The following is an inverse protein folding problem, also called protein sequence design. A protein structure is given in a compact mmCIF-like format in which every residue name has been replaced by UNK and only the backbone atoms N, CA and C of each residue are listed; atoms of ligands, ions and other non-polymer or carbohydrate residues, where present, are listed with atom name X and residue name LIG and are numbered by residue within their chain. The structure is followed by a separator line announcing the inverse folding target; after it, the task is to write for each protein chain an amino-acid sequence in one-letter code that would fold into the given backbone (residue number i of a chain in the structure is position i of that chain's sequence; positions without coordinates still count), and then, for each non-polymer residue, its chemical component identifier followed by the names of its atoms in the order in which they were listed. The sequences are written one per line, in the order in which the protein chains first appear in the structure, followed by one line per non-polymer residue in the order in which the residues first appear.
data_IF_909429510527
#
_entry.id   IF_909429510527
#
_cell.length_a   1.000
_cell.length_b   1.000
_cell.length_c   1.000
_cell.angle_alpha   90.00
_cell.angle_beta   90.00
_cell.angle_gamma   90.00
#
_symmetry.space_group_name_H-M   'P 1'
#
loop_
_entity.id
_entity.type
_entity.pdbx_description
1 polymer ?
#
# COMPACT_ATOMS: atom_id res chain seq x y z
N UNK A 1 -28.36 16.29 25.16
CA UNK A 1 -28.33 15.31 26.48
C UNK A 1 -27.89 14.13 25.95
N UNK A 2 -27.80 14.02 24.65
CA UNK A 2 -26.99 12.69 23.92
C UNK A 2 -25.25 13.28 24.42
N UNK A 3 -24.90 14.05 23.89
CA UNK A 3 -23.31 14.49 23.97
C UNK A 3 -22.69 14.38 25.45
N UNK A 4 -23.28 14.66 26.48
CA UNK A 4 -23.22 14.83 27.83
C UNK A 4 -22.91 13.36 28.23
N UNK A 5 -23.74 12.42 28.25
CA UNK A 5 -23.61 10.50 28.46
C UNK A 5 -22.41 9.90 27.32
N UNK A 6 -22.01 10.39 26.33
CA UNK A 6 -21.37 10.38 26.07
C UNK A 6 -20.07 10.29 26.44
N UNK A 7 -19.33 11.82 26.83
CA UNK A 7 -18.61 11.97 27.23
C UNK A 7 -18.62 11.90 28.76
N UNK A 8 -19.25 11.47 29.56
CA UNK A 8 -19.46 10.55 30.64
C UNK A 8 -18.52 9.60 30.75
N UNK A 9 -19.86 8.56 29.61
CA UNK A 9 -19.22 7.21 29.28
C UNK A 9 -17.78 6.78 29.15
N UNK A 10 -17.62 7.71 27.98
CA UNK A 10 -16.13 8.04 27.50
C UNK A 10 -14.98 7.82 28.62
N UNK A 11 -15.28 8.66 29.48
CA UNK A 11 -14.58 9.36 30.84
C UNK A 11 -14.42 8.64 31.74
N UNK A 12 -14.84 7.09 32.10
CA UNK A 12 -15.38 6.26 32.62
C UNK A 12 -14.78 5.16 32.30
N UNK A 13 -14.75 5.21 30.71
CA UNK A 13 -14.01 4.23 30.08
C UNK A 13 -12.32 4.23 29.90
N UNK A 14 -12.33 5.73 30.18
CA UNK A 14 -10.98 6.06 29.83
C UNK A 14 -9.92 6.14 31.43
N UNK A 15 -10.66 6.04 32.48
CA UNK A 15 -10.15 5.75 33.53
C UNK A 15 -9.92 4.18 34.11
N UNK A 16 -11.63 3.71 33.80
CA UNK A 16 -10.88 2.63 34.01
C UNK A 16 -9.58 1.87 33.42
N UNK A 17 -9.27 1.93 31.97
CA UNK A 17 -8.24 1.72 30.93
C UNK A 17 -7.33 2.04 32.05
N UNK A 18 -6.94 3.37 32.79
CA UNK A 18 -5.84 4.16 32.89
C UNK A 18 -5.52 2.66 34.62
N UNK A 19 -6.82 2.52 34.90
CA UNK A 19 -6.86 1.23 36.40
C UNK A 19 -5.68 -0.16 35.85
N UNK A 20 -6.80 -0.37 34.89
CA UNK A 20 -6.01 -1.73 34.18
C UNK A 20 -4.57 -1.54 33.68
N UNK A 21 -4.09 -0.66 33.48
CA UNK A 21 -2.77 -0.26 33.01
C UNK A 21 -2.25 -0.41 34.44
N UNK A 22 -2.13 0.43 34.93
CA UNK A 22 -1.64 0.32 36.46
C UNK A 22 -1.67 -0.54 36.86
N UNK A 23 -2.01 -1.86 37.26
CA UNK A 23 -2.28 -3.12 37.46
C UNK A 23 -1.47 -4.08 36.65
N UNK A 24 -0.88 -3.68 35.58
CA UNK A 24 0.38 -3.89 35.00
C UNK A 24 1.62 -3.14 34.48
N UNK A 25 1.60 -2.38 35.93
CA UNK A 25 2.75 -1.34 35.95
C UNK A 25 3.19 -0.58 34.67
N UNK A 26 2.20 -0.07 34.27
CA UNK A 26 2.35 0.32 32.69
C UNK A 26 1.91 2.29 33.29
N UNK A 27 2.95 3.05 33.64
CA UNK A 27 2.11 4.35 34.35
C UNK A 27 2.77 5.72 33.05
N UNK A 28 3.82 5.40 31.91
CA UNK A 28 3.92 6.02 31.38
C UNK A 28 3.44 5.74 29.93
N UNK A 29 3.46 6.67 28.88
CA UNK A 29 3.19 6.25 27.40
C UNK A 29 4.34 5.58 27.01
N UNK A 30 5.15 6.13 27.55
CA UNK A 30 6.68 5.48 26.69
C UNK A 30 6.59 3.72 27.10
N UNK A 31 6.00 3.35 28.16
CA UNK A 31 5.87 1.96 28.72
C UNK A 31 4.69 1.38 28.01
N UNK A 32 3.34 2.31 28.06
CA UNK A 32 2.13 1.71 26.78
C UNK A 32 2.20 1.91 25.70
N UNK A 33 3.67 2.47 24.89
CA UNK A 33 3.70 2.14 23.52
C UNK A 33 4.73 1.15 23.67
N UNK A 34 5.62 0.67 24.44
CA UNK A 34 6.63 -0.30 24.80
C UNK A 34 5.48 -1.54 24.59
N UNK A 35 4.67 -1.63 25.65
CA UNK A 35 3.43 -2.56 25.67
C UNK A 35 2.93 -3.09 24.46
N UNK A 36 2.26 -1.95 23.51
CA UNK A 36 1.57 -1.88 22.49
C UNK A 36 2.07 -2.69 21.18
N UNK A 37 3.38 -2.44 21.37
CA UNK A 37 4.48 -2.84 20.49
C UNK A 37 5.03 -4.19 20.18
N UNK A 38 5.16 -4.86 21.57
CA UNK A 38 5.47 -5.84 21.99
C UNK A 38 4.34 -6.74 21.74
N UNK A 39 3.08 -6.26 21.47
CA UNK A 39 1.48 -7.54 21.49
C UNK A 39 1.81 -7.68 19.66
N UNK A 40 1.98 -9.21 19.21
CA UNK A 40 2.06 -9.46 17.68
C UNK A 40 0.21 -9.20 17.59
N UNK A 41 -0.59 -9.66 18.45
CA UNK A 41 -1.71 -9.32 17.81
C UNK A 41 -2.18 -8.58 17.39
N UNK A 42 -2.20 -7.50 18.44
CA UNK A 42 -2.34 -5.59 18.04
C UNK A 42 -1.89 -4.90 16.94
N UNK A 43 -0.58 -5.58 16.44
CA UNK A 43 -0.07 -5.15 14.98
C UNK A 43 -0.61 -5.86 13.87
N UNK A 44 -1.08 -7.33 13.60
CA UNK A 44 -2.01 -7.57 13.01
C UNK A 44 -3.62 -7.34 12.96
N UNK A 45 -4.02 -6.42 14.18
CA UNK A 45 -5.02 -5.72 13.59
C UNK A 45 -5.45 -4.60 13.45
N UNK A 46 -3.99 -3.79 13.30
CA UNK A 46 -4.01 -2.59 12.81
C UNK A 46 -4.47 -2.20 11.32
N UNK A 47 -5.02 -0.98 10.79
CA UNK A 47 -5.47 -0.73 9.46
C UNK A 47 -4.04 -1.16 8.72
N UNK A 48 -3.87 -1.68 7.33
CA UNK A 48 -3.17 -1.98 6.51
C UNK A 48 -3.49 -1.11 5.36
N UNK A 49 -2.43 -1.17 4.37
CA UNK A 49 -2.34 -0.09 3.19
C UNK A 49 -1.77 -0.73 2.31
N UNK A 50 -1.61 -0.53 0.86
CA UNK A 50 -1.15 -1.35 -0.14
C UNK A 50 0.30 -0.19 -0.06
N UNK A 51 1.36 -1.02 -0.80
CA UNK A 51 2.43 -0.27 -0.72
C UNK A 51 2.61 -1.00 -1.91
N UNK A 52 4.20 -0.62 -2.60
CA UNK A 52 4.48 -1.41 -3.98
C UNK A 52 6.30 -1.67 -3.37
N UNK A 53 6.56 -2.91 -3.55
CA UNK A 53 8.19 -2.58 -2.88
C UNK A 53 8.41 -3.64 -4.40
N UNK A 54 9.60 -3.07 -4.87
CA UNK A 54 10.42 -3.50 -5.58
C UNK A 54 12.06 -3.96 -5.45
N UNK A 55 12.44 -5.14 -5.98
CA UNK A 55 13.65 -6.04 -5.63
C UNK A 55 14.85 -5.05 -6.53
N UNK A 56 15.88 -3.87 -6.09
CA UNK A 56 16.84 -2.89 -6.36
C UNK A 56 17.60 -4.08 -7.10
N UNK A 57 18.09 -5.14 -6.08
CA UNK A 57 19.37 -5.64 -6.58
C UNK A 57 19.49 -7.28 -5.70
N UNK A 58 20.39 -8.29 -5.39
CA UNK A 58 20.26 -9.37 -5.16
C UNK A 58 19.96 -9.45 -3.64
N UNK A 59 20.62 -8.51 -2.98
CA UNK A 59 20.10 -7.66 -1.35
C UNK A 59 18.78 -7.88 -1.30
N UNK A 60 18.62 -6.91 -1.88
CA UNK A 60 16.52 -6.59 -1.97
C UNK A 60 15.51 -7.84 -2.34
N UNK A 61 16.00 -8.65 -3.46
CA UNK A 61 15.37 -10.20 -3.15
C UNK A 61 15.57 -10.36 -2.50
N UNK A 62 16.70 -11.03 -1.49
CA UNK A 62 16.04 -11.74 -0.32
C UNK A 62 15.84 -11.36 1.24
N UNK A 63 15.55 -10.03 1.03
CA UNK A 63 14.97 -9.09 1.76
C UNK A 63 13.29 -8.83 1.42
N UNK A 64 13.08 -9.02 0.31
CA UNK A 64 11.71 -8.93 0.05
C UNK A 64 11.39 -10.22 0.19
N UNK A 65 11.92 -11.39 0.04
CA UNK A 65 11.19 -12.85 0.20
C UNK A 65 11.22 -12.57 1.91
N UNK A 66 11.82 -12.34 2.84
CA UNK A 66 11.79 -12.56 4.04
C UNK A 66 10.68 -11.34 4.81
N UNK A 67 10.95 -10.15 3.86
CA UNK A 67 9.29 -9.86 4.62
C UNK A 67 8.13 -10.18 3.69
N UNK A 68 7.95 -11.06 2.99
CA UNK A 68 6.68 -12.02 2.32
C UNK A 68 6.93 -13.28 3.26
N UNK A 69 7.79 -13.84 3.70
CA UNK A 69 7.70 -15.10 4.49
C UNK A 69 7.66 -14.42 6.23
N UNK A 70 7.92 -13.32 6.51
CA UNK A 70 7.62 -12.62 7.82
C UNK A 70 5.46 -12.35 7.49
N UNK A 71 5.42 -11.57 6.70
CA UNK A 71 3.90 -11.38 6.45
C UNK A 71 2.99 -12.75 6.53
N UNK A 72 3.50 -13.82 6.07
CA UNK A 72 2.75 -14.86 5.95
C UNK A 72 2.89 -15.91 7.25
N UNK A 73 3.89 -15.91 8.11
CA UNK A 73 4.00 -16.83 9.55
C UNK A 73 3.90 -16.37 10.57
N UNK A 74 4.46 -14.68 10.56
CA UNK A 74 3.97 -13.53 12.29
C UNK A 74 3.33 -13.28 11.57
N UNK A 75 2.99 -12.43 10.54
CA UNK A 75 1.96 -10.45 10.79
C UNK A 75 0.51 -11.30 10.18
N UNK A 76 0.51 -12.42 9.18
CA UNK A 76 -1.00 -12.86 8.81
C UNK A 76 -2.09 -12.74 9.91
N UNK A 77 -2.85 -11.92 9.10
CA UNK A 77 -4.39 -11.45 9.93
C UNK A 77 -5.71 -11.51 8.80
N UNK A 78 -6.41 -12.20 8.09
CA UNK A 78 -7.15 -12.41 6.86
C UNK A 78 -6.15 -12.26 5.67
N UNK A 79 -5.10 -11.65 5.82
CA UNK A 79 -3.98 -11.37 4.78
C UNK A 79 -2.90 -11.36 5.07
N UNK A 80 -1.78 -11.23 4.69
CA UNK A 80 -0.39 -11.04 4.96
C UNK A 80 -0.67 -9.93 5.03
N UNK A 81 0.79 -9.00 5.79
CA UNK A 81 0.84 -7.81 6.11
C UNK A 81 2.00 -7.46 6.63
N UNK A 82 3.14 -6.44 6.39
CA UNK A 82 4.29 -5.95 6.42
C UNK A 82 4.27 -4.98 7.32
N UNK A 83 4.81 -5.05 8.60
CA UNK A 83 4.62 -3.80 9.73
C UNK A 83 5.67 -3.12 9.13
N UNK A 84 6.09 -1.69 8.91
CA UNK A 84 6.37 -0.39 8.43
C UNK A 84 8.02 -0.86 9.80
N UNK A 85 8.42 -1.17 10.79
CA UNK A 85 9.24 -1.18 11.10
C UNK A 85 9.97 -2.59 10.40
N UNK A 86 9.48 -3.61 10.32
CA UNK A 86 10.04 -4.79 9.80
C UNK A 86 10.61 -4.26 8.33
N UNK A 87 9.52 -3.47 7.09
CA UNK A 87 10.29 -3.21 6.18
C UNK A 87 11.77 -2.44 6.33
N UNK A 88 11.61 -1.11 7.62
CA UNK A 88 12.78 -0.51 7.83
C UNK A 88 13.87 -1.28 8.20
N UNK A 89 13.90 -2.31 8.49
CA UNK A 89 14.94 -3.69 9.09
C UNK A 89 14.84 -3.82 8.03
N UNK A 90 14.56 -4.52 6.64
CA UNK A 90 15.02 -5.18 5.56
C UNK A 90 14.78 -3.91 3.89
N UNK A 91 15.28 -3.06 4.36
CA UNK A 91 14.90 -1.99 3.93
C UNK A 91 15.79 -1.83 2.55
N UNK A 92 17.27 -2.39 2.81
CA UNK A 92 18.32 -2.30 1.86
C UNK A 92 18.38 -2.62 0.41
N UNK A 93 18.33 -2.87 -0.34
CA UNK A 93 18.29 -2.90 -1.79
C UNK A 93 16.41 -2.78 -1.99
N UNK A 94 15.86 -2.41 -1.58
CA UNK A 94 14.70 -1.95 -1.88
C UNK A 94 14.47 -0.47 -1.90
N UNK A 95 13.39 -0.73 -3.21
CA UNK A 95 12.66 0.76 -3.55
C UNK A 95 10.87 0.15 -3.17
N UNK A 96 10.12 1.34 -2.34
CA UNK A 96 9.12 1.21 -2.18
C UNK A 96 8.51 2.59 -2.80
N UNK A 97 7.07 2.43 -3.52
CA UNK A 97 6.18 2.95 -4.07
C UNK A 97 4.82 3.15 -3.28
N UNK A 98 4.19 4.69 -3.18
CA UNK A 98 2.89 4.66 -2.74
C UNK A 98 1.99 3.83 -2.80
N UNK A 99 1.80 3.33 -4.14
CA UNK A 99 1.00 2.32 -4.44
C UNK A 99 -0.50 3.06 -4.85
N UNK A 100 -1.22 2.52 -4.92
CA UNK A 100 -3.20 2.78 -5.46
C UNK A 100 -3.68 3.85 -4.52
N UNK A 101 -5.12 3.79 -4.32
CA UNK A 101 -5.72 4.68 -3.79
C UNK A 101 -5.95 3.81 -2.31
N UNK A 102 -6.01 2.52 -2.09
CA UNK A 102 -5.46 2.35 -1.13
C UNK A 102 -4.58 1.91 -0.23
N UNK A 103 -3.63 2.73 -0.82
CA UNK A 103 -2.28 3.39 -0.47
C UNK A 103 -2.57 4.21 0.52
N UNK A 104 -1.28 4.56 1.73
CA UNK A 104 -1.60 5.37 2.90
C UNK A 104 -1.70 6.61 2.47
N UNK A 105 -0.26 7.45 1.65
CA UNK A 105 -0.41 8.40 0.56
C UNK A 105 -1.79 8.96 0.13
N UNK A 106 -2.00 8.38 -0.39
CA UNK A 106 -3.62 8.67 -1.24
C UNK A 106 -4.57 8.73 -0.06
N UNK A 107 -5.06 8.08 0.89
CA UNK A 107 -5.71 7.91 2.17
C UNK A 107 -5.68 8.83 2.41
N UNK A 108 -4.40 9.79 3.11
CA UNK A 108 -4.08 11.04 3.55
C UNK A 108 -4.57 12.09 3.02
N UNK A 109 -4.04 12.08 1.99
CA UNK A 109 -4.26 13.13 0.70
C UNK A 109 -6.18 13.13 0.91
N UNK A 110 -6.27 12.00 0.49
CA UNK A 110 -8.24 12.42 0.46
C UNK A 110 -8.27 12.72 1.26
N UNK A 111 -8.28 12.23 2.73
CA UNK A 111 -8.98 12.65 4.32
C UNK A 111 -8.63 13.73 4.43
N UNK A 112 -7.58 14.71 4.04
CA UNK A 112 -7.28 15.68 4.44
C UNK A 112 -6.50 15.94 5.39
N UNK A 113 -5.61 14.74 5.83
CA UNK A 113 -4.29 14.93 6.80
C UNK A 113 -3.20 16.11 6.73
N UNK A 114 -3.32 16.71 7.69
CA UNK A 114 -2.04 17.56 8.14
C UNK A 114 -0.84 17.69 7.41
N UNK A 115 -0.05 18.45 7.02
CA UNK A 115 0.82 18.44 6.20
C UNK A 115 2.37 17.84 6.69
N UNK A 116 2.42 18.25 8.02
CA UNK A 116 3.10 17.23 8.74
C UNK A 116 3.02 15.62 8.96
N UNK A 117 1.77 14.90 8.57
CA UNK A 117 1.50 14.05 9.10
C UNK A 117 1.62 13.35 7.08
N UNK A 118 1.19 14.16 6.54
CA UNK A 118 1.82 13.83 4.68
C UNK A 118 3.22 14.04 4.59
N UNK A 119 3.99 14.66 4.83
CA UNK A 119 5.39 14.93 4.89
C UNK A 119 5.83 13.76 5.75
N UNK A 120 5.57 13.30 7.02
CA UNK A 120 6.48 11.86 7.07
C UNK A 120 5.77 10.89 5.89
N UNK A 121 4.35 10.49 5.63
CA UNK A 121 4.24 9.41 4.95
C UNK A 121 5.10 9.80 3.76
N UNK A 122 5.07 10.73 2.95
CA UNK A 122 5.78 10.81 1.78
C UNK A 122 7.52 10.72 1.94
N UNK A 123 8.24 11.36 2.83
CA UNK A 123 9.22 11.10 3.18
C UNK A 123 9.55 9.17 3.38
N UNK A 124 8.81 8.27 3.61
CA UNK A 124 8.68 6.86 3.83
C UNK A 124 9.36 6.47 2.57
N UNK A 125 8.20 6.94 1.24
CA UNK A 125 8.42 6.70 -0.11
C UNK A 125 9.36 6.72 -0.97
N UNK A 126 10.40 6.00 -1.31
CA UNK A 126 11.13 6.56 -2.77
C UNK A 126 10.47 6.85 -4.08
N UNK A 127 9.48 6.83 -4.07
CA UNK A 127 8.50 7.68 -4.92
C UNK A 127 7.02 7.20 -4.88
N UNK A 128 6.39 8.10 -5.59
CA UNK A 128 4.85 8.12 -5.47
C UNK A 128 3.94 7.76 -6.94
N UNK A 129 2.91 7.53 -6.52
CA UNK A 129 2.14 6.96 -7.90
C UNK A 129 0.86 7.65 -7.75
N UNK A 130 0.61 7.86 -9.12
CA UNK A 130 -0.81 8.26 -9.52
C UNK A 130 -1.32 7.27 -10.63
N UNK A 131 -2.44 7.15 -10.51
CA UNK A 131 -3.38 6.16 -11.77
C UNK A 131 -4.43 7.24 -12.74
N UNK A 132 -4.72 6.78 -13.55
CA UNK A 132 -6.01 7.29 -14.02
C UNK A 132 -7.23 6.98 -13.44
N UNK A 133 -7.78 8.76 -14.07
CA UNK A 133 -8.83 8.74 -13.08
C UNK A 133 -10.41 7.75 -13.02
N UNK A 134 -10.52 7.18 -14.13
CA UNK A 134 -11.04 5.74 -14.20
C UNK A 134 -11.01 4.91 -13.09
N UNK A 135 -9.89 4.46 -12.27
CA UNK A 135 -9.52 3.69 -11.74
C UNK A 135 -10.13 3.92 -10.36
N UNK A 136 -10.36 4.87 -10.12
CA UNK A 136 -11.25 5.93 -8.94
C UNK A 136 -12.25 6.22 -8.95
N UNK A 137 -13.30 6.43 -9.99
CA UNK A 137 -14.69 6.60 -10.54
C UNK A 137 -15.53 6.66 -9.32
N UNK A 138 -15.15 5.47 -9.16
CA UNK A 138 -16.08 4.68 -8.03
C UNK A 138 -16.67 5.74 -6.68
N UNK A 139 -15.35 6.57 -6.37
CA UNK A 139 -15.36 7.46 -5.50
C UNK A 139 -16.70 8.47 -5.62
N UNK A 140 -17.01 8.85 -6.70
CA UNK A 140 -17.39 9.89 -7.12
C UNK A 140 -18.97 8.87 -6.57
N UNK A 141 -19.49 8.11 -6.77
CA UNK A 141 -20.73 7.22 -6.03
C UNK A 141 -20.78 6.88 -4.84
N UNK A 142 -20.10 6.92 -4.02
CA UNK A 142 -19.34 6.24 -2.90
C UNK A 142 -19.82 7.47 -1.54
N UNK A 143 -21.26 7.01 -0.48
CA UNK A 143 -21.61 7.77 0.09
C UNK A 143 -20.75 7.54 1.38
N UNK A 144 -19.21 7.00 1.33
CA UNK A 144 -18.57 6.33 1.98
C UNK A 144 -17.34 7.96 1.90
N UNK A 145 -16.86 8.50 0.63
CA UNK A 145 -16.22 9.29 0.27
C UNK A 145 -16.79 10.61 -0.04
N UNK A 146 -16.80 11.64 1.16
CA UNK A 146 -17.55 12.99 1.09
C UNK A 146 -16.81 13.76 -0.01
N UNK A 147 -15.51 13.74 -0.20
CA UNK A 147 -14.63 14.88 -0.55
C UNK A 147 -14.58 14.41 -2.20
N UNK A 148 -14.73 13.39 -2.81
CA UNK A 148 -15.01 13.39 -4.50
C UNK A 148 -16.53 13.68 -4.75
N UNK A 149 -16.70 14.50 -5.46
CA UNK A 149 -17.87 14.95 -6.10
C UNK A 149 -17.70 14.38 -7.78
N UNK A 150 -16.89 14.82 -8.61
CA UNK A 150 -16.36 14.81 -9.75
C UNK A 150 -15.47 14.40 -10.03
N UNK A 151 -15.13 14.09 -11.76
CA UNK A 151 -13.66 13.87 -12.32
C UNK A 151 -12.60 14.42 -11.60
N UNK A 152 -13.25 15.63 -11.69
CA UNK A 152 -11.81 17.20 -11.45
C UNK A 152 -11.63 16.92 -9.69
N UNK A 153 -12.33 16.49 -8.81
CA UNK A 153 -11.96 16.49 -7.72
C UNK A 153 -10.87 15.17 -7.81
N UNK A 154 -10.74 14.12 -8.65
CA UNK A 154 -9.70 12.81 -8.68
C UNK A 154 -8.73 13.13 -9.78
N UNK A 155 -8.98 14.19 -10.46
CA UNK A 155 -7.62 15.50 -11.18
C UNK A 155 -6.96 16.00 -9.93
N UNK A 156 -7.61 16.76 -8.80
CA UNK A 156 -6.96 17.56 -8.09
C UNK A 156 -5.66 16.45 -6.87
N UNK A 157 -6.39 15.66 -6.84
CA UNK A 157 -6.09 14.67 -5.96
C UNK A 157 -4.74 13.94 -6.45
N UNK A 158 -4.71 13.72 -7.66
CA UNK A 158 -3.04 13.31 -8.43
C UNK A 158 -2.24 14.57 -8.81
N UNK A 159 -3.05 15.89 -8.86
CA UNK A 159 -2.39 17.23 -8.87
C UNK A 159 -1.65 17.49 -7.34
N UNK A 160 -2.31 17.27 -6.10
CA UNK A 160 -1.87 17.32 -5.19
C UNK A 160 -0.30 16.08 -4.82
N UNK A 161 -0.52 15.30 -5.33
CA UNK A 161 0.74 14.23 -5.34
C UNK A 161 1.51 14.61 -5.77
N UNK A 162 1.72 14.91 -7.45
CA UNK A 162 2.23 15.48 -7.98
C UNK A 162 2.84 16.81 -7.65
N UNK A 163 2.22 17.73 -6.36
CA UNK A 163 3.03 18.87 -5.85
C UNK A 163 3.83 18.64 -4.78
N UNK A 164 2.99 17.00 -3.96
CA UNK A 164 4.17 16.61 -3.35
C UNK A 164 5.49 16.26 -3.35
N UNK A 165 5.37 15.30 -4.75
CA UNK A 165 6.56 14.82 -5.49
C UNK A 165 7.72 15.87 -5.50
N UNK A 166 7.32 17.63 -5.94
CA UNK A 166 8.00 18.27 -6.28
C UNK A 166 8.31 19.24 -5.24
N UNK A 167 7.97 19.45 -4.02
CA UNK A 167 8.13 20.08 -2.68
C UNK A 167 8.96 18.84 -2.07
N UNK A 168 9.08 17.55 -2.41
CA UNK A 168 9.80 16.60 -1.21
C UNK A 168 11.21 15.93 -2.54
N UNK A 169 11.14 16.51 -3.42
CA UNK A 169 12.06 15.82 -4.48
C UNK A 169 11.88 14.14 -4.88
N UNK A 170 10.62 13.63 -4.76
CA UNK A 170 10.43 12.52 -4.92
C UNK A 170 9.52 12.77 -6.33
N UNK A 171 10.45 11.58 -7.44
CA UNK A 171 9.64 11.13 -8.90
C UNK A 171 8.81 10.75 -8.09
N UNK A 172 7.41 10.90 -9.02
CA UNK A 172 6.05 10.42 -9.43
C UNK A 172 6.07 9.70 -10.34
N UNK A 173 5.53 8.63 -10.52
CA UNK A 173 5.21 7.60 -11.32
C UNK A 173 3.54 7.86 -11.83
N UNK A 174 3.67 7.67 -13.06
CA UNK A 174 1.44 7.27 -13.26
C UNK A 174 2.07 5.53 -14.39
N UNK A 175 0.37 4.87 -13.34
CA UNK A 175 0.79 3.80 -13.38
C UNK A 175 -0.85 3.35 -13.53
N UNK A 176 -0.94 2.03 -14.50
CA UNK A 176 -2.46 2.21 -15.02
C UNK A 176 -3.25 1.08 -13.97
N UNK A 177 -2.87 -0.23 -13.02
CA UNK A 177 -2.65 -0.31 -12.37
C UNK A 177 -3.49 -2.45 -12.57
N UNK A 178 -2.94 -2.28 -13.84
CA UNK A 178 -3.29 -3.86 -14.77
C UNK A 178 -3.69 -4.78 -13.89
N UNK A 179 -4.99 -5.00 -14.68
CA UNK A 179 -5.74 -6.39 -13.81
C UNK A 179 -5.99 -7.12 -15.12
N UNK A 180 -6.07 -6.64 -16.19
CA UNK A 180 -6.36 -8.05 -17.18
C UNK A 180 -6.19 -7.07 -18.72
N UNK A 181 -5.76 -7.55 -19.79
CA UNK A 181 -5.35 -6.93 -21.08
C UNK A 181 -5.63 -6.04 -22.23
N UNK A 182 -7.03 -6.55 -22.45
CA UNK A 182 -8.10 -5.67 -23.32
C UNK A 182 -9.17 -5.35 -22.98
N UNK A 183 -9.85 -4.25 -23.14
CA UNK A 183 -10.71 -3.36 -22.20
C UNK A 183 -11.87 -4.78 -21.79
N UNK A 184 -11.88 -5.40 -23.21
CA UNK A 184 -13.41 -6.74 -23.38
C UNK A 184 -12.93 -7.93 -22.42
N UNK A 185 -11.86 -8.26 -21.66
CA UNK A 185 -11.36 -9.33 -20.87
C UNK A 185 -11.77 -8.48 -19.30
N UNK A 186 -12.64 -7.50 -19.25
CA UNK A 186 -13.32 -7.17 -17.97
C UNK A 186 -14.24 -8.43 -17.07
N UNK A 187 -14.53 -8.92 -18.57
CA UNK A 187 -15.82 -10.21 -18.41
C UNK A 187 -15.24 -11.13 -17.27
N UNK A 188 -13.78 -11.04 -17.94
CA UNK A 188 -13.51 -12.82 -16.99
C UNK A 188 -13.18 -12.24 -15.19
N UNK A 189 -12.84 -10.79 -15.58
CA UNK A 189 -12.92 -10.74 -13.74
C UNK A 189 -13.95 -10.08 -13.01
N UNK A 190 -14.83 -9.88 -13.58
CA UNK A 190 -16.20 -9.78 -13.26
C UNK A 190 -17.03 -10.95 -12.75
N UNK A 191 -16.98 -12.08 -13.66
CA UNK A 191 -16.91 -13.53 -13.38
C UNK A 191 -16.31 -13.74 -11.72
N UNK A 192 -14.91 -13.49 -12.56
CA UNK A 192 -14.39 -14.06 -10.95
C UNK A 192 -14.50 -13.08 -9.51
N UNK A 193 -15.13 -11.91 -9.62
CA UNK A 193 -15.26 -11.29 -8.75
C UNK A 193 -16.84 -11.41 -7.79
N UNK A 194 -17.39 -12.12 -8.98
CA UNK A 194 -19.01 -12.65 -8.15
C UNK A 194 -18.76 -14.07 -7.79
N UNK A 195 -17.94 -14.85 -8.44
CA UNK A 195 -17.84 -16.23 -7.75
C UNK A 195 -17.21 -15.97 -6.59
N UNK A 196 -16.13 -14.99 -6.18
CA UNK A 196 -15.72 -14.78 -4.62
C UNK A 196 -16.81 -14.13 -3.75
N UNK A 197 -17.75 -13.60 -4.47
CA UNK A 197 -19.01 -13.04 -3.24
C UNK A 197 -18.89 -11.60 -3.48
N UNK A 198 -18.07 -10.95 -4.36
CA UNK A 198 -18.10 -9.31 -4.63
C UNK A 198 -19.14 -8.62 -4.46
N UNK A 199 -19.78 -7.74 -3.82
CA UNK A 199 -20.73 -7.31 -4.11
C UNK A 199 -21.00 -6.03 -5.18
N UNK A 200 -19.92 -5.82 -5.76
CA UNK A 200 -19.36 -4.68 -6.65
C UNK A 200 -18.88 -5.31 -7.54
N UNK A 201 -18.93 -6.61 -8.17
CA UNK A 201 -18.82 -7.21 -9.12
C UNK A 201 -19.11 -6.47 -10.48
N UNK A 202 -20.44 -6.27 -10.46
CA UNK A 202 -20.29 -5.36 -12.04
C UNK A 202 -20.19 -4.30 -12.20
N UNK A 203 -19.77 -3.47 -11.32
CA UNK A 203 -19.45 -2.08 -11.24
C UNK A 203 -17.51 -2.07 -11.35
N UNK A 204 -16.77 -2.83 -12.29
CA UNK A 204 -16.11 -2.69 -12.97
C UNK A 204 -15.18 -1.09 -13.31
N UNK A 205 -14.22 -1.13 -12.95
CA UNK A 205 -13.08 0.08 -13.39
C UNK A 205 -12.26 -0.56 -14.52
N UNK A 206 -11.60 0.50 -15.45
CA UNK A 206 -10.68 0.31 -16.58
C UNK A 206 -9.55 -0.05 -16.21
N UNK A 207 -9.16 -1.31 -15.90
CA UNK A 207 -7.98 -1.77 -15.24
C UNK A 207 -7.42 -2.43 -16.35
N UNK A 208 -7.16 -2.12 -17.55
CA UNK A 208 -6.32 -3.06 -18.79
C UNK A 208 -5.41 -1.77 -18.52
N UNK A 209 -4.83 -2.80 -19.27
CA UNK A 209 -3.15 -2.16 -20.15
C UNK A 209 -3.42 -0.83 -20.83
N UNK A 210 -3.08 0.21 -20.91
CA UNK A 210 -2.91 1.04 -21.70
C UNK A 210 -1.36 1.00 -22.28
N UNK A 211 -1.64 1.65 -23.40
CA UNK A 211 -0.80 1.91 -24.01
C UNK A 211 -0.21 3.49 -23.57
N UNK A 212 1.46 3.56 -24.19
CA UNK A 212 2.14 5.12 -23.50
C UNK A 212 1.35 6.27 -24.18
N UNK A 213 0.41 6.23 -25.21
CA UNK A 213 -0.17 7.01 -25.54
C UNK A 213 -1.35 7.53 -25.03
N UNK A 214 -2.59 5.85 -24.61
CA UNK A 214 -3.44 6.07 -24.03
C UNK A 214 -2.82 6.96 -22.45
N UNK A 215 -1.65 6.48 -22.03
CA UNK A 215 -1.36 7.02 -20.52
C UNK A 215 -1.15 8.63 -20.52
N UNK A 216 -0.35 9.03 -21.91
CA UNK A 216 -0.29 10.45 -22.14
C UNK A 216 -1.67 11.21 -22.07
N UNK A 217 -2.46 10.87 -22.87
CA UNK A 217 -4.03 11.15 -22.62
C UNK A 217 -5.05 11.54 -21.37
N UNK A 218 -4.63 10.35 -20.88
CA UNK A 218 -4.94 10.00 -19.51
C UNK A 218 -4.36 10.84 -18.55
N UNK A 219 -3.02 11.69 -18.76
CA UNK A 219 -2.85 12.31 -17.59
C UNK A 219 -2.28 13.98 -18.25
N UNK A 220 -3.42 14.17 -20.05
CA UNK A 220 -2.93 15.51 -20.23
C UNK A 220 -3.42 16.56 -19.63
N UNK A 221 -4.16 16.78 -18.72
CA UNK A 221 -5.07 17.41 -17.42
C UNK A 221 -3.39 17.84 -16.77
N UNK A 222 -2.30 17.55 -16.57
CA UNK A 222 -1.14 18.11 -16.22
C UNK A 222 -0.26 19.00 -17.25
N UNK A 223 -0.79 19.21 -17.97
CA UNK A 223 0.34 19.73 -19.25
C UNK A 223 1.15 18.26 -19.80
N UNK A 224 1.36 19.29 -20.86
CA UNK A 224 2.85 18.25 -22.05
C UNK A 224 3.72 17.46 -21.28
N UNK A 225 4.26 18.79 -20.36
CA UNK A 225 5.88 18.85 -20.31
C UNK A 225 5.58 17.43 -18.76
N UNK A 226 4.55 17.66 -18.08
CA UNK A 226 4.23 16.75 -17.12
C UNK A 226 3.88 15.51 -16.74
N UNK A 227 2.57 15.27 -18.30
CA UNK A 227 2.38 13.96 -18.46
C UNK A 227 3.83 12.82 -18.80
N UNK A 228 4.51 13.82 -19.47
CA UNK A 228 5.58 13.31 -20.23
C UNK A 228 6.15 12.64 -19.12
N UNK A 229 6.55 13.50 -18.30
CA UNK A 229 7.67 13.28 -17.15
C UNK A 229 6.98 12.05 -16.05
N UNK A 230 5.59 12.13 -15.82
CA UNK A 230 5.32 10.92 -14.77
C UNK A 230 4.61 9.90 -15.69
N UNK A 231 4.62 9.79 -16.97
CA UNK A 231 4.41 8.81 -17.50
C UNK A 231 5.79 7.94 -18.32
N UNK A 232 6.59 8.72 -18.51
CA UNK A 232 7.77 8.02 -19.25
C UNK A 232 9.15 8.11 -18.95
N UNK A 233 9.46 9.40 -18.49
CA UNK A 233 11.05 9.66 -17.72
C UNK A 233 10.70 9.21 -16.44
N UNK A 234 9.71 9.02 -15.21
CA UNK A 234 9.90 8.72 -14.05
C UNK A 234 9.80 7.29 -13.89
N UNK A 235 8.88 6.45 -14.61
CA UNK A 235 9.15 5.11 -14.65
C UNK A 235 10.93 4.65 -15.25
N UNK A 236 10.89 4.80 -16.22
CA UNK A 236 12.36 4.56 -16.91
C UNK A 236 13.30 4.92 -15.77
N UNK A 237 13.57 6.53 -15.15
CA UNK A 237 14.16 6.84 -14.02
C UNK A 237 14.47 5.21 -12.85
N UNK A 238 13.10 4.59 -12.75
CA UNK A 238 13.23 3.75 -11.06
C UNK A 238 13.24 2.44 -11.93
N UNK A 239 13.11 1.69 -13.29
CA UNK A 239 13.68 0.94 -14.06
C UNK A 239 15.33 0.88 -14.28
N UNK A 240 15.61 2.01 -14.22
CA UNK A 240 16.82 2.04 -14.58
C UNK A 240 17.74 2.10 -13.12
N UNK A 241 17.33 2.36 -12.09
CA UNK A 241 17.65 1.66 -10.42
C UNK A 241 17.73 0.29 -10.85
N UNK A 242 17.32 -0.58 -11.18
CA UNK A 242 16.98 -2.01 -10.76
C UNK A 242 18.58 -3.06 -11.37
N UNK A 243 19.03 -3.38 -11.01
CA UNK A 243 19.69 -3.82 -11.65
C UNK A 243 19.51 -5.68 -12.39
N UNK A 244 19.93 -6.12 -12.85
CA UNK A 244 19.45 -7.35 -13.69
C UNK A 244 19.86 -8.58 -12.60
N UNK A 245 18.88 -8.90 -12.02
CA UNK A 245 18.34 -9.92 -11.04
C UNK A 245 17.23 -11.24 -11.49
N UNK A 246 17.01 -12.29 -10.79
CA UNK A 246 16.62 -13.69 -11.17
C UNK A 246 15.53 -13.56 -10.12
N UNK A 247 14.40 -13.28 -10.35
CA UNK A 247 13.44 -13.19 -8.78
C UNK A 247 13.75 -15.27 -8.34
N UNK A 248 13.80 -16.25 -8.89
CA UNK A 248 14.22 -17.45 -8.73
C UNK A 248 16.09 -17.66 -8.87
N UNK A 249 16.90 -18.67 -8.49
CA UNK A 249 17.82 -18.73 -8.21
C UNK A 249 18.28 -19.61 -9.00
N UNK A 250 19.10 -19.71 -9.98
CA UNK A 250 19.36 -20.73 -11.06
C UNK A 250 19.77 -22.33 -10.23
N UNK A 251 20.61 -22.15 -9.61
CA UNK A 251 20.72 -23.37 -8.58
C UNK A 251 19.60 -24.06 -8.00
N UNK A 252 19.27 -24.91 -7.83
CA UNK A 252 18.03 -26.09 -7.41
C UNK A 252 18.55 -26.39 -6.04
N UNK A 253 17.53 -25.92 -4.86
CA UNK A 253 18.40 -26.65 -3.56
C UNK A 253 17.17 -27.15 -2.78
N UNK A 254 17.40 -28.41 -3.67
CA UNK A 254 16.23 -29.21 -2.71
C UNK A 254 16.55 -29.64 -1.07
N UNK A 255 15.16 -29.73 -0.34
CA UNK A 255 15.59 -29.88 1.16
C UNK A 255 16.63 -31.04 1.34
N UNK A 256 17.42 -30.84 2.26
CA UNK A 256 18.37 -32.21 2.68
C UNK A 256 17.92 -32.91 4.39
N UNK A 257 17.00 -33.84 4.17
CA UNK A 257 16.65 -34.59 5.45
C UNK A 257 17.48 -35.58 6.00
N UNK A 258 18.55 -35.32 6.61
CA UNK A 258 19.58 -36.41 7.00
C UNK A 258 18.91 -37.52 7.44
N UNK A 259 19.24 -38.83 7.08
CA UNK A 259 19.22 -39.67 7.07
C UNK A 259 18.16 -40.70 5.88
N UNK A 260 17.67 -39.44 5.33
CA UNK A 260 15.98 -39.96 4.20
C UNK A 260 16.70 -40.91 3.68
N UNK A 261 18.12 -40.98 2.75
CA UNK A 261 18.40 -42.21 2.24
C UNK A 261 18.09 -43.67 2.86
N UNK A 262 18.22 -43.32 4.05
CA UNK A 262 17.92 -45.00 4.68
C UNK A 262 16.74 -45.25 5.38
N UNK A 263 16.04 -43.98 6.19
CA UNK A 263 14.47 -44.00 6.33
C UNK A 263 13.61 -44.66 5.01
N UNK A 264 14.27 -44.66 3.39
CA UNK A 264 13.17 -44.66 2.47
C UNK A 264 13.58 -45.98 2.38
N UNK A 265 14.59 -46.97 2.71
CA UNK A 265 14.54 -47.82 2.35
C UNK A 265 14.32 -49.20 3.26
N UNK A 266 14.15 -48.60 4.59
CA UNK A 266 13.58 -49.40 6.05
C UNK A 266 11.52 -48.97 5.64
#
# INVERSE_FOLDING_TARGET
QMCIRDSQATAEIFVRFVEMLKDREIFTLKELNHFGSMNPDAIRKLPSHHAVILAKNETGRVNLYRLISMSHLQYFSRMPRIPKSEFLRYRDGLIIGSACEAGELFQAVLNGKSEEQIAKLVNFYDYLEIQPIGNNRFMIASDRVSNVKSEEDLRDLNRKIVRLGEKFCKPVVATCDVHFLDPEDEVYRRIIMAGKGFSDADEQAPLYLHTTEEMMEEFSYLGAAKAHEVVIENPNKIADMIEKIAPVRPDKCPPVIENSDQTLRD
#
